data_IF_461364466409
#
_entry.id   IF_461364466409
#
_cell.length_a   1.000
_cell.length_b   1.000
_cell.length_c   1.000
_cell.angle_alpha   90.00
_cell.angle_beta   90.00
_cell.angle_gamma   90.00
#
_symmetry.space_group_name_H-M   'P 1'
#
loop_
_entity.id
_entity.type
_entity.pdbx_description
1 polymer ?
#
# COMPACT_ATOMS: atom_id res chain seq x y z
N UNK A 1 15.02 -9.72 -1.87
CA UNK A 1 14.02 -9.78 -1.79
C UNK A 1 13.33 -9.86 -3.24
N UNK A 2 12.11 -9.68 -3.83
CA UNK A 2 11.84 -9.49 -5.30
C UNK A 2 12.61 -8.25 -5.58
N UNK A 3 12.78 -7.82 -6.72
CA UNK A 3 13.49 -6.54 -7.50
C UNK A 3 12.44 -5.35 -7.29
N UNK A 4 11.33 -5.43 -7.39
CA UNK A 4 10.11 -4.54 -6.66
C UNK A 4 9.95 -4.34 -5.59
N UNK A 5 10.25 -5.08 -5.05
CA UNK A 5 10.43 -5.27 -3.19
C UNK A 5 11.62 -3.44 -2.75
N UNK A 6 12.81 -3.80 -3.37
CA UNK A 6 13.98 -3.45 -3.52
C UNK A 6 13.55 -1.52 -3.45
N UNK A 7 13.01 -1.87 -4.81
CA UNK A 7 12.98 -0.24 -5.57
C UNK A 7 11.98 0.40 -5.28
N UNK A 8 11.04 0.15 -3.97
CA UNK A 8 9.71 0.34 -3.44
C UNK A 8 10.38 1.07 -2.32
N UNK A 9 11.06 0.16 -1.58
CA UNK A 9 11.70 0.64 -0.14
C UNK A 9 12.80 1.89 -0.45
N UNK A 10 13.48 1.84 -1.90
CA UNK A 10 14.87 2.50 -1.73
C UNK A 10 13.99 3.80 -2.40
N UNK A 11 12.87 4.02 -2.96
CA UNK A 11 12.18 4.73 -3.54
C UNK A 11 11.31 5.74 -2.14
N UNK A 12 10.79 4.64 -1.32
CA UNK A 12 9.88 5.39 0.13
C UNK A 12 11.28 5.87 0.65
N UNK A 13 12.64 5.75 0.89
CA UNK A 13 13.76 5.98 2.05
C UNK A 13 14.34 7.69 1.24
N UNK A 14 14.09 8.04 0.48
CA UNK A 14 13.75 9.52 -0.37
C UNK A 14 13.22 10.36 0.26
N UNK A 15 13.63 11.20 1.12
CA UNK A 15 13.05 12.41 1.77
C UNK A 15 12.01 13.39 0.45
N UNK A 16 12.52 13.68 -0.89
CA UNK A 16 11.89 13.85 -1.89
C UNK A 16 10.21 13.12 -1.80
N UNK A 17 10.50 11.97 -1.77
CA UNK A 17 9.14 10.97 -2.05
C UNK A 17 8.27 10.88 -0.91
N UNK A 18 8.77 10.51 0.24
CA UNK A 18 8.39 10.26 1.84
C UNK A 18 8.65 11.80 2.48
N UNK A 19 8.29 12.66 2.53
CA UNK A 19 8.72 13.79 3.66
C UNK A 19 7.52 13.94 3.81
N UNK A 20 7.12 14.20 5.61
CA UNK A 20 6.05 14.68 6.41
C UNK A 20 5.35 15.96 5.84
N UNK A 21 6.26 16.66 5.44
CA UNK A 21 5.53 18.16 4.63
C UNK A 21 7.15 18.96 4.07
N UNK A 22 6.64 20.07 2.94
CA UNK A 22 7.40 20.31 2.28
C UNK A 22 9.27 20.93 3.00
N UNK A 23 10.20 20.39 2.99
CA UNK A 23 11.37 20.59 3.28
C UNK A 23 11.69 19.69 4.77
N UNK A 24 10.47 19.21 5.19
CA UNK A 24 11.06 17.91 6.38
C UNK A 24 11.98 16.95 5.59
N UNK A 25 12.74 16.40 6.85
CA UNK A 25 13.73 15.71 7.07
C UNK A 25 13.16 14.39 7.77
N UNK A 26 11.71 14.88 8.44
CA UNK A 26 10.74 13.31 9.47
C UNK A 26 9.85 12.57 7.95
N UNK A 27 10.01 11.89 7.97
CA UNK A 27 9.11 10.88 6.53
C UNK A 27 7.70 10.83 7.26
N UNK A 28 6.91 11.10 6.15
CA UNK A 28 5.22 10.71 6.85
C UNK A 28 4.85 9.49 6.59
N UNK A 29 5.48 8.45 6.23
CA UNK A 29 5.75 6.65 6.50
C UNK A 29 6.45 5.94 6.96
N UNK A 30 6.55 5.18 7.64
CA UNK A 30 7.49 4.44 8.25
C UNK A 30 8.42 3.14 7.16
N UNK A 31 9.50 2.76 6.97
CA UNK A 31 9.92 1.41 5.76
C UNK A 31 8.52 1.12 5.64
N UNK A 32 8.04 0.69 4.19
CA UNK A 32 7.05 0.13 3.51
C UNK A 32 7.23 -1.41 4.02
N UNK A 33 5.99 -2.09 3.91
CA UNK A 33 5.71 -3.32 4.33
C UNK A 33 5.63 -3.88 2.46
N UNK A 34 5.74 -5.17 2.17
CA UNK A 34 5.97 -5.24 0.43
C UNK A 34 5.92 -6.90 0.87
N UNK A 35 4.73 -7.69 0.30
CA UNK A 35 4.40 -8.39 -0.11
C UNK A 35 4.27 -9.23 -1.49
N UNK A 36 4.28 -9.67 -1.77
CA UNK A 36 3.73 -10.85 -3.18
C UNK A 36 3.24 -12.19 -3.45
N UNK A 37 1.98 -12.30 -3.40
CA UNK A 37 1.55 -13.14 -3.75
C UNK A 37 1.40 -14.10 -4.77
N UNK A 38 1.19 -15.48 -5.48
CA UNK A 38 0.58 -15.75 -6.89
C UNK A 38 -0.36 -15.43 -7.01
N UNK A 39 -1.16 -14.95 -8.29
CA UNK A 39 -2.72 -14.67 -8.31
C UNK A 39 -3.18 -15.89 -8.47
N UNK A 40 -2.76 -17.49 -8.43
CA UNK A 40 -3.39 -18.58 -8.10
C UNK A 40 -3.87 -18.84 -6.49
N UNK A 41 -3.01 -18.12 -5.69
CA UNK A 41 -3.17 -18.46 -4.58
C UNK A 41 -4.49 -18.63 -4.10
N UNK A 42 -5.06 -19.87 -3.26
CA UNK A 42 -5.89 -20.46 -2.83
C UNK A 42 -6.82 -19.11 -1.71
N UNK A 43 -6.37 -18.09 -1.09
CA UNK A 43 -6.66 -17.22 -0.20
C UNK A 43 -7.62 -16.44 -0.89
N UNK A 44 -7.24 -16.04 -2.09
CA UNK A 44 -8.32 -15.18 -3.01
C UNK A 44 -9.67 -15.81 -3.38
N UNK A 45 -9.68 -16.92 -3.69
CA UNK A 45 -10.74 -17.71 -4.00
C UNK A 45 -11.27 -17.92 -2.65
N UNK A 46 -10.66 -18.72 -1.88
CA UNK A 46 -11.72 -18.58 -0.36
C UNK A 46 -12.13 -16.96 -0.19
N UNK A 47 -11.42 -16.29 0.18
CA UNK A 47 -12.16 -14.68 0.57
C UNK A 47 -13.36 -14.09 -0.15
N UNK A 48 -13.40 -14.61 -1.71
CA UNK A 48 -14.26 -14.33 -2.26
C UNK A 48 -15.19 -14.95 -2.06
N UNK A 49 -15.12 -16.30 -1.75
CA UNK A 49 -16.58 -16.83 -1.01
C UNK A 49 -17.01 -16.92 0.20
N UNK A 50 -16.01 -16.69 0.87
CA UNK A 50 -16.21 -16.46 2.40
C UNK A 50 -16.98 -15.46 2.36
N UNK A 51 -16.43 -14.03 1.86
CA UNK A 51 -17.03 -12.57 1.96
C UNK A 51 -18.16 -12.77 1.53
N UNK A 52 -17.88 -12.22 0.46
CA UNK A 52 -19.17 -11.91 -0.90
C UNK A 52 -18.79 -12.14 -2.31
N UNK A 53 -18.85 -13.22 -3.16
CA UNK A 53 -18.54 -13.74 -4.52
C UNK A 53 -19.48 -12.53 -5.09
N UNK A 54 -19.78 -11.79 -5.25
CA UNK A 54 -20.70 -10.28 -6.12
C UNK A 54 -19.98 -9.63 -5.93
N UNK A 55 -18.86 -9.20 -5.05
CA UNK A 55 -18.27 -8.09 -4.68
C UNK A 55 -16.64 -7.91 -4.93
N UNK A 56 -15.95 -9.07 -4.14
CA UNK A 56 -14.85 -9.38 -4.44
C UNK A 56 -14.28 -9.93 -5.89
N UNK A 57 -13.20 -9.97 -6.08
CA UNK A 57 -12.01 -10.39 -7.81
C UNK A 57 -11.68 -11.40 -7.23
N UNK A 58 -10.84 -12.25 -7.84
CA UNK A 58 -9.63 -13.02 -8.19
C UNK A 58 -8.63 -12.16 -8.72
N UNK A 59 -7.59 -12.31 -8.55
CA UNK A 59 -6.60 -11.41 -9.24
C UNK A 59 -6.52 -11.47 -10.68
N UNK A 60 -7.09 -13.03 -11.73
CA UNK A 60 -7.45 -13.18 -12.82
C UNK A 60 -8.64 -12.07 -12.92
N UNK A 61 -9.27 -12.06 -12.44
CA UNK A 61 -11.02 -11.40 -12.10
C UNK A 61 -10.60 -9.94 -12.34
N UNK A 62 -9.63 -9.60 -11.48
CA UNK A 62 -9.47 -8.19 -11.73
C UNK A 62 -8.57 -7.54 -12.71
N UNK A 63 -7.79 -8.33 -13.25
CA UNK A 63 -7.13 -8.15 -14.78
C UNK A 63 -7.99 -8.29 -15.40
N UNK A 64 -8.51 -9.01 -16.04
CA UNK A 64 -9.56 -9.36 -17.00
C UNK A 64 -10.07 -7.83 -17.00
N UNK A 65 -10.90 -7.36 -15.95
CA UNK A 65 -11.64 -5.86 -16.05
C UNK A 65 -10.86 -5.15 -16.24
N UNK A 66 -9.56 -4.38 -15.80
CA UNK A 66 -8.56 -3.71 -16.65
C UNK A 66 -8.51 -3.89 -17.52
N UNK A 67 -7.92 -5.33 -18.34
CA UNK A 67 -7.41 -5.49 -19.73
C UNK A 67 -8.21 -6.52 -20.28
N UNK A 68 -9.56 -5.72 -21.02
CA UNK A 68 -10.24 -6.97 -21.48
C UNK A 68 -9.73 -7.84 -22.60
N UNK A 69 -8.75 -6.95 -23.54
CA UNK A 69 -8.61 -7.66 -24.81
C UNK A 69 -7.30 -8.63 -24.28
N UNK A 70 -6.88 -8.08 -23.19
CA UNK A 70 -5.61 -9.56 -23.17
C UNK A 70 -6.00 -11.05 -22.52
N UNK A 71 -5.25 -11.74 -22.55
CA UNK A 71 -5.07 -13.28 -21.91
C UNK A 71 -4.53 -13.55 -21.18
N UNK A 72 -4.93 -13.86 -20.03
CA UNK A 72 -3.34 -14.37 -18.92
C UNK A 72 -4.33 -15.61 -17.63
N UNK A 73 -3.69 -15.91 -17.34
CA UNK A 73 -4.04 -17.21 -16.48
C UNK A 73 -3.43 -16.78 -14.90
N UNK A 74 -4.20 -17.04 -14.11
CA UNK A 74 -3.85 -17.14 -12.73
C UNK A 74 -2.17 -16.72 -12.19
N UNK A 75 -1.45 -18.37 -13.05
CA UNK A 75 -0.26 -19.09 -12.53
C UNK A 75 0.57 -17.65 -12.85
N UNK A 76 0.03 -16.42 -13.85
CA UNK A 76 1.19 -15.95 -14.60
C UNK A 76 0.38 -14.61 -13.49
N UNK A 77 0.44 -14.13 -12.64
CA UNK A 77 -0.11 -13.15 -12.27
C UNK A 77 0.68 -13.23 -10.81
N UNK A 78 1.07 -12.02 -10.59
CA UNK A 78 1.99 -11.71 -9.25
C UNK A 78 0.59 -10.43 -8.53
N UNK A 79 0.05 -10.74 -7.22
CA UNK A 79 -0.43 -9.23 -6.55
C UNK A 79 0.43 -8.66 -5.53
N UNK A 80 0.46 -7.83 -5.57
CA UNK A 80 1.92 -7.07 -5.15
C UNK A 80 0.90 -5.86 -3.68
N UNK A 81 0.78 -6.60 -2.48
CA UNK A 81 0.77 -5.69 -1.58
C UNK A 81 1.78 -4.76 -0.88
N UNK A 82 1.55 -3.62 -0.76
CA UNK A 82 2.28 -2.64 -0.25
C UNK A 82 1.85 -1.51 0.90
N UNK A 83 2.32 -1.68 1.98
CA UNK A 83 1.16 -0.74 3.13
C UNK A 83 2.58 0.01 3.46
N UNK A 84 1.85 1.39 4.06
CA UNK A 84 2.53 2.37 4.66
C UNK A 84 2.47 2.70 5.57
N UNK A 85 3.24 2.34 6.60
CA UNK A 85 2.72 2.47 8.28
C UNK A 85 3.27 3.63 8.50
N UNK A 86 1.90 4.00 9.32
CA UNK A 86 2.64 5.52 10.19
C UNK A 86 4.05 5.51 11.26
N UNK A 87 4.66 6.38 11.17
CA UNK A 87 5.89 6.55 11.67
C UNK A 87 5.50 6.48 13.27
N UNK A 88 6.63 6.23 13.67
CA UNK A 88 6.43 6.49 15.58
C UNK A 88 6.53 7.42 16.22
N UNK A 89 7.13 8.48 15.30
CA UNK A 89 6.79 9.87 15.83
C UNK A 89 5.42 10.17 15.61
N UNK A 90 4.81 10.36 14.62
CA UNK A 90 3.42 10.72 14.13
C UNK A 90 2.20 9.98 15.24
N UNK A 91 2.57 8.53 15.35
CA UNK A 91 2.51 8.01 16.76
C UNK A 91 2.34 8.16 18.14
N UNK A 92 3.14 8.52 18.24
CA UNK A 92 3.06 8.90 19.51
C UNK A 92 2.67 10.82 20.13
N UNK A 93 2.76 11.30 18.83
CA UNK A 93 2.23 12.75 18.67
C UNK A 93 0.69 12.35 18.61
N UNK A 94 0.29 11.68 17.62
CA UNK A 94 -1.02 11.28 18.10
C UNK A 94 -2.07 10.93 18.68
N UNK A 95 -0.80 9.56 19.88
CA UNK A 95 -1.36 9.36 21.00
C UNK A 95 -1.89 10.29 22.16
N UNK A 96 -1.26 11.39 22.16
CA UNK A 96 -1.81 12.80 23.02
C UNK A 96 -3.09 13.35 22.60
N UNK A 97 -3.30 13.04 21.64
CA UNK A 97 -4.59 13.77 20.95
C UNK A 97 -6.15 13.42 21.65
N UNK A 98 -6.68 13.60 21.75
CA UNK A 98 -8.30 13.17 22.64
C UNK A 98 -9.62 13.67 21.17
N UNK A 99 -9.45 15.07 20.49
CA UNK A 99 -10.23 15.64 19.56
C UNK A 99 -10.35 15.66 18.53
N UNK A 100 -8.68 15.87 18.32
CA UNK A 100 -8.75 16.43 16.79
C UNK A 100 -7.17 15.52 16.59
N UNK A 101 -6.91 14.91 15.02
CA UNK A 101 -5.72 14.53 14.87
C UNK A 101 -4.26 15.44 15.28
N UNK A 102 -3.51 14.86 15.80
CA UNK A 102 -2.17 15.72 16.09
C UNK A 102 -1.42 16.59 14.58
N UNK A 103 -1.09 17.21 14.34
CA UNK A 103 -0.57 17.86 13.20
C UNK A 103 0.77 16.91 12.19
N UNK A 104 1.08 16.33 13.45
CA UNK A 104 1.89 15.27 12.17
C UNK A 104 0.64 14.14 11.28
N UNK A 105 0.09 13.56 12.20
CA UNK A 105 -1.06 12.64 11.66
C UNK A 105 -1.88 13.32 10.71
N UNK A 106 -2.07 14.61 10.98
CA UNK A 106 -2.96 15.77 9.53
C UNK A 106 -1.78 15.81 8.26
N UNK A 107 -0.33 16.03 8.77
CA UNK A 107 0.52 15.87 8.00
C UNK A 107 0.70 14.81 7.03
N UNK A 108 1.09 13.97 7.58
CA UNK A 108 1.20 12.71 7.02
C UNK A 108 -0.09 12.03 6.40
N UNK A 109 -1.17 12.94 6.42
CA UNK A 109 -2.45 12.06 5.49
C UNK A 109 -2.20 13.32 4.43
N UNK A 110 -2.36 14.44 4.33
CA UNK A 110 -1.92 15.26 3.06
C UNK A 110 -0.69 15.58 2.21
N UNK A 111 0.54 15.52 2.82
CA UNK A 111 1.87 15.59 2.27
C UNK A 111 2.00 13.89 1.86
N UNK A 112 2.14 13.12 2.42
CA UNK A 112 1.89 11.74 2.38
C UNK A 112 1.13 11.43 1.04
N UNK A 113 -0.31 11.26 1.01
CA UNK A 113 -1.23 10.85 0.38
C UNK A 113 -0.08 11.19 -1.63
N UNK A 114 0.56 12.32 -1.68
CA UNK A 114 1.42 12.30 -2.95
C UNK A 114 1.86 10.74 -3.17
N UNK A 115 2.07 9.92 -1.91
CA UNK A 115 3.16 8.65 -2.48
C UNK A 115 2.31 8.01 -3.55
N UNK A 116 0.57 7.81 -3.36
CA UNK A 116 -0.33 7.53 -4.41
C UNK A 116 -0.64 8.22 -5.88
N UNK A 117 -0.30 9.78 -5.80
CA UNK A 117 -0.20 10.01 -7.28
C UNK A 117 0.61 9.11 -8.36
#
# INVERSE_FOLDING_TARGET
MCQISEHIVSWMADPANNALEPGSDLPAFDQPLVGVAAGEDALFTFIKNDIGPEFYWTPEEAFKAAFPAETVRADELSVIAWILPQTLHTRLAHRKSVGLPSPEWSKARHYGEKVNE
#
